data_IF_053342319335
#
_entry.id   IF_053342319335
#
_cell.length_a   1.000
_cell.length_b   1.000
_cell.length_c   1.000
_cell.angle_alpha   90.00
_cell.angle_beta   90.00
_cell.angle_gamma   90.00
#
_symmetry.space_group_name_H-M   'P 1'
#
loop_
_entity.id
_entity.type
_entity.pdbx_description
1 polymer ?
#
# COMPACT_ATOMS: atom_id res chain seq x y z
N UNK A 1 4.24 23.40 -18.52
CA UNK A 1 5.16 23.10 -17.03
C UNK A 1 4.84 21.82 -16.88
N UNK A 2 5.78 20.54 -16.93
CA UNK A 2 5.09 19.02 -16.17
C UNK A 2 4.74 19.06 -14.38
N UNK A 3 3.83 18.20 -14.49
CA UNK A 3 3.21 18.53 -12.97
C UNK A 3 3.78 17.26 -12.43
N UNK A 4 4.11 17.10 -11.00
CA UNK A 4 4.99 16.73 -10.26
C UNK A 4 4.00 16.35 -8.73
N UNK A 5 3.08 15.21 -9.14
CA UNK A 5 2.13 14.60 -8.16
C UNK A 5 2.53 13.82 -7.07
N UNK A 6 2.61 14.17 -6.14
CA UNK A 6 2.76 13.61 -4.90
C UNK A 6 1.70 13.07 -3.80
N UNK A 7 0.91 13.14 -4.67
CA UNK A 7 -0.67 12.22 -3.90
C UNK A 7 -0.80 11.16 -3.45
N UNK A 8 -0.77 11.23 -1.94
CA UNK A 8 -0.57 9.99 -1.36
C UNK A 8 -1.45 8.85 -1.87
N UNK A 9 -2.73 9.16 -2.59
CA UNK A 9 -3.68 8.03 -2.93
C UNK A 9 -5.36 8.85 -2.75
N UNK A 10 -5.61 8.19 -4.47
CA UNK A 10 -4.93 8.19 -5.60
C UNK A 10 -3.60 8.44 -5.70
N UNK A 11 -2.72 7.79 -6.20
CA UNK A 11 -1.38 7.98 -6.59
C UNK A 11 -0.88 8.04 -8.29
N UNK A 12 -0.09 8.52 -8.91
CA UNK A 12 0.01 8.25 -9.96
C UNK A 12 0.58 6.86 -10.47
N UNK A 13 0.16 6.85 -11.44
CA UNK A 13 0.71 5.58 -12.52
C UNK A 13 1.68 6.17 -13.87
N UNK A 14 2.80 5.03 -13.99
CA UNK A 14 3.49 4.98 -14.74
C UNK A 14 2.58 5.86 -16.83
N UNK A 15 3.37 6.08 -17.10
CA UNK A 15 2.75 6.96 -18.03
C UNK A 15 1.88 5.88 -19.60
N UNK A 16 2.95 4.41 -19.42
CA UNK A 16 2.41 3.60 -20.72
C UNK A 16 1.73 3.12 -20.04
N UNK A 17 1.27 2.68 -18.52
CA UNK A 17 0.20 1.85 -18.23
C UNK A 17 -0.98 2.76 -18.35
N UNK A 18 -1.50 4.18 -18.27
CA UNK A 18 -1.98 5.25 -18.76
C UNK A 18 -2.34 5.05 -20.35
N UNK A 19 -1.50 5.31 -21.16
CA UNK A 19 -1.65 4.69 -22.60
C UNK A 19 -2.71 3.64 -22.92
N UNK A 20 -1.55 2.79 -22.47
CA UNK A 20 -2.66 0.99 -22.52
C UNK A 20 -3.83 1.14 -22.15
N UNK A 21 -4.26 1.69 -20.91
CA UNK A 21 -5.37 1.71 -20.38
C UNK A 21 -6.71 2.65 -20.73
N UNK A 22 -5.99 3.75 -21.69
CA UNK A 22 -6.88 4.63 -22.47
C UNK A 22 -7.03 4.09 -23.72
N UNK A 23 -6.75 2.75 -24.24
CA UNK A 23 -6.70 2.12 -25.84
C UNK A 23 -7.99 1.33 -25.44
N UNK A 24 -7.25 0.80 -24.26
CA UNK A 24 -8.52 -0.72 -23.97
C UNK A 24 -9.63 -0.02 -23.57
N UNK A 25 -10.40 1.16 -23.49
CA UNK A 25 -11.70 1.66 -23.27
C UNK A 25 -11.95 1.68 -24.50
N UNK A 26 -11.43 1.94 -25.79
CA UNK A 26 -11.64 2.40 -27.01
C UNK A 26 -11.64 0.91 -27.79
N UNK A 27 -10.84 0.25 -27.72
CA UNK A 27 -10.86 -1.15 -28.31
C UNK A 27 -9.73 -1.58 -27.77
N UNK A 28 -10.30 -3.09 -27.52
CA UNK A 28 -9.57 -3.98 -26.16
C UNK A 28 -9.22 -5.01 -27.26
N UNK A 29 -8.15 -5.12 -27.21
CA UNK A 29 -7.28 -6.40 -27.95
C UNK A 29 -7.56 -6.97 -29.32
N UNK A 30 -7.73 -5.58 -29.85
CA UNK A 30 -8.25 -5.33 -31.34
C UNK A 30 -9.66 -5.87 -31.86
N UNK A 31 -10.60 -6.21 -30.58
CA UNK A 31 -12.05 -6.64 -31.16
C UNK A 31 -13.06 -5.61 -31.63
N UNK A 32 -12.88 -4.49 -31.47
CA UNK A 32 -13.48 -3.64 -31.74
C UNK A 32 -14.54 -3.56 -30.37
N UNK A 33 -14.19 -4.08 -29.43
CA UNK A 33 -15.34 -3.51 -28.08
C UNK A 33 -14.08 -2.79 -26.66
N UNK A 34 -15.08 -2.53 -26.39
CA UNK A 34 -14.74 -1.95 -25.29
C UNK A 34 -14.22 -2.88 -23.68
N UNK A 35 -13.11 -2.39 -23.19
CA UNK A 35 -12.85 -3.39 -22.11
C UNK A 35 -14.00 -3.34 -20.60
N UNK A 36 -14.68 -2.23 -21.07
CA UNK A 36 -16.03 -1.73 -20.22
C UNK A 36 -17.34 -2.43 -20.23
N UNK A 37 -17.04 -3.28 -21.93
CA UNK A 37 -18.41 -3.89 -22.03
C UNK A 37 -18.72 -4.85 -22.20
N UNK A 38 -17.01 -5.79 -22.49
CA UNK A 38 -16.97 -7.29 -22.32
C UNK A 38 -17.13 -7.58 -21.05
N UNK A 39 -17.83 -9.07 -21.13
CA UNK A 39 -18.54 -10.12 -19.94
C UNK A 39 -17.02 -10.28 -19.25
N UNK A 40 -17.14 -9.96 -18.10
CA UNK A 40 -15.74 -11.06 -16.86
C UNK A 40 -15.76 -12.38 -17.19
N UNK A 41 -16.54 -13.31 -17.84
CA UNK A 41 -16.55 -14.25 -18.15
C UNK A 41 -16.27 -14.44 -19.58
N UNK A 42 -15.97 -14.02 -20.11
CA UNK A 42 -15.45 -13.89 -21.81
C UNK A 42 -14.14 -14.45 -21.28
N UNK A 43 -13.13 -14.90 -22.72
CA UNK A 43 -12.12 -15.21 -22.38
C UNK A 43 -11.02 -14.32 -22.08
N UNK A 44 -10.89 -13.11 -22.93
CA UNK A 44 -10.11 -12.28 -22.80
C UNK A 44 -10.19 -11.44 -21.69
N UNK A 45 -11.33 -11.41 -20.64
CA UNK A 45 -11.22 -10.71 -19.14
C UNK A 45 -11.05 -11.81 -18.47
N UNK A 46 -10.91 -13.07 -18.43
CA UNK A 46 -10.41 -14.26 -17.62
C UNK A 46 -9.20 -14.09 -18.13
N UNK A 47 -8.29 -13.96 -18.84
CA UNK A 47 -6.87 -13.75 -19.30
C UNK A 47 -6.37 -12.96 -18.59
N UNK A 48 -7.02 -11.87 -18.51
CA UNK A 48 -6.35 -10.52 -18.04
C UNK A 48 -6.78 -11.10 -16.19
N UNK A 49 -7.59 -11.52 -15.74
CA UNK A 49 -7.44 -11.69 -13.98
C UNK A 49 -6.79 -13.16 -14.09
N UNK A 50 -6.65 -13.98 -14.59
CA UNK A 50 -5.34 -14.96 -14.33
C UNK A 50 -4.04 -14.32 -14.71
N UNK A 51 -3.66 -13.42 -15.55
CA UNK A 51 -2.13 -13.34 -15.83
C UNK A 51 -2.27 -12.50 -13.97
N UNK A 52 -2.94 -11.72 -13.74
CA UNK A 52 -2.57 -10.08 -12.94
C UNK A 52 -2.74 -11.21 -11.08
N UNK A 53 -3.26 -12.64 -11.27
CA UNK A 53 -3.24 -13.03 -9.65
C UNK A 53 -1.94 -13.78 -9.77
N UNK A 54 -1.31 -14.21 -11.59
CA UNK A 54 -0.34 -14.68 -11.26
C UNK A 54 0.93 -14.19 -11.06
N UNK A 55 0.46 -13.34 -11.89
CA UNK A 55 2.15 -12.09 -11.89
C UNK A 55 2.11 -11.15 -10.62
N UNK A 56 1.11 -11.11 -9.47
CA UNK A 56 1.34 -10.90 -8.26
C UNK A 56 2.32 -12.07 -7.72
N UNK A 57 2.09 -13.21 -7.30
CA UNK A 57 2.35 -14.27 -6.49
C UNK A 57 3.54 -14.50 -7.27
N UNK A 58 3.89 -14.31 -8.37
CA UNK A 58 4.88 -14.06 -9.24
C UNK A 58 6.22 -13.25 -8.06
N UNK A 59 5.59 -11.52 -8.33
CA UNK A 59 6.76 -10.52 -8.27
C UNK A 59 6.42 -11.03 -6.55
N UNK A 60 5.96 -11.32 -5.69
CA UNK A 60 6.32 -12.12 -4.20
C UNK A 60 6.43 -13.07 -4.14
N UNK A 61 7.38 -13.54 -4.95
CA UNK A 61 8.30 -14.95 -4.70
C UNK A 61 7.32 -16.29 -4.19
N UNK A 62 6.00 -16.28 -4.39
CA UNK A 62 4.83 -16.93 -3.82
C UNK A 62 4.69 -17.88 -4.21
N UNK A 63 4.76 -18.22 -5.94
CA UNK A 63 4.23 -19.19 -7.00
C UNK A 63 4.73 -20.45 -6.26
N UNK A 64 3.35 -21.60 -6.23
CA UNK A 64 3.97 -22.83 -5.64
C UNK A 64 3.92 -22.71 -4.16
N UNK A 65 3.56 -21.73 -3.46
CA UNK A 65 3.93 -21.80 -2.23
C UNK A 65 2.40 -22.23 -1.05
N UNK A 66 1.63 -22.61 -2.08
CA UNK A 66 0.14 -22.39 -1.26
C UNK A 66 -0.59 -21.31 -0.71
N UNK A 67 -0.28 -20.37 -2.00
CA UNK A 67 -0.55 -18.96 -2.03
C UNK A 67 -1.89 -18.77 -3.26
N UNK A 68 -2.92 -18.08 -2.14
CA UNK A 68 -4.04 -17.38 -3.65
C UNK A 68 -3.76 -15.82 -3.82
N UNK A 69 -3.74 -15.33 -5.13
CA UNK A 69 -3.56 -13.97 -5.05
C UNK A 69 -5.06 -14.02 -5.45
N UNK A 70 -5.89 -12.52 -5.01
CA UNK A 70 -7.61 -12.25 -5.05
C UNK A 70 -7.65 -10.74 -5.58
N UNK A 71 -8.48 -10.17 -6.01
CA UNK A 71 -8.91 -8.53 -7.14
C UNK A 71 -9.60 -8.77 -6.45
N UNK A 72 -10.44 -7.88 -5.56
CA UNK A 72 -11.51 -7.58 -4.55
C UNK A 72 -11.79 -6.09 -4.64
N UNK A 73 -12.88 -6.46 -4.49
CA UNK A 73 -13.77 -4.35 -3.99
C UNK A 73 -13.41 -4.18 -2.48
N UNK A 74 -14.04 -2.92 -2.15
CA UNK A 74 -14.24 -2.06 -0.86
C UNK A 74 -13.11 -1.74 -0.10
N UNK A 75 -11.91 -1.63 -0.97
CA UNK A 75 -10.39 -1.55 -0.41
C UNK A 75 -10.48 -2.21 1.08
N UNK A 76 -9.13 -1.81 1.20
CA UNK A 76 -8.76 -1.85 2.53
C UNK A 76 -9.20 -2.10 3.67
N UNK A 77 -10.24 -1.32 3.67
CA UNK A 77 -10.64 -0.96 4.72
C UNK A 77 -12.29 -2.10 5.08
N UNK A 78 -12.08 -2.83 3.56
CA UNK A 78 -13.16 -4.12 3.72
C UNK A 78 -12.24 -5.15 4.40
N UNK A 79 -11.29 -5.01 3.66
CA UNK A 79 -10.11 -6.32 4.71
C UNK A 79 -9.84 -6.18 5.97
N UNK A 80 -10.15 -5.24 6.48
CA UNK A 80 -10.32 -4.87 8.23
C UNK A 80 -11.37 -5.46 9.01
N UNK A 81 -12.00 -5.89 7.89
CA UNK A 81 -13.27 -6.55 8.68
C UNK A 81 -13.33 -8.01 8.09
N UNK A 82 -12.62 -8.25 6.70
CA UNK A 82 -12.70 -9.44 6.34
C UNK A 82 -11.26 -10.48 7.16
N UNK A 83 -10.47 -9.65 7.75
CA UNK A 83 -9.73 -10.79 8.64
C UNK A 83 -10.52 -11.28 9.57
N UNK A 84 -10.98 -10.76 10.18
CA UNK A 84 -11.31 -10.93 11.69
C UNK A 84 -12.45 -12.33 10.99
N UNK A 85 -13.24 -11.97 10.01
CA UNK A 85 -14.10 -12.84 9.80
C UNK A 85 -13.33 -14.13 10.01
N UNK A 86 -12.57 -14.24 8.81
CA UNK A 86 -11.77 -15.29 8.12
C UNK A 86 -10.74 -16.14 9.10
N UNK A 87 -10.29 -15.24 10.39
CA UNK A 87 -9.13 -16.16 10.97
C UNK A 87 -9.64 -16.05 12.37
N UNK A 88 -10.83 -15.18 12.99
CA UNK A 88 -10.61 -14.97 14.42
C UNK A 88 -11.76 -16.19 14.61
N UNK A 89 -11.55 -16.99 16.30
CA UNK A 89 -12.44 -18.14 16.20
C UNK A 89 -13.24 -17.26 17.13
N UNK A 90 -14.67 -18.07 17.08
CA UNK A 90 -16.05 -17.51 17.77
C UNK A 90 -15.41 -17.18 19.56
N UNK A 91 -15.67 -16.33 19.68
CA UNK A 91 -14.96 -15.82 21.12
C UNK A 91 -13.41 -16.19 21.71
N UNK A 92 -12.55 -16.50 20.10
CA UNK A 92 -11.05 -15.84 20.10
C UNK A 92 -10.97 -14.48 20.28
N UNK A 93 -9.69 -14.23 19.70
CA UNK A 93 -8.51 -13.50 20.05
C UNK A 93 -7.84 -12.78 19.05
N UNK A 94 -7.42 -11.74 18.89
CA UNK A 94 -6.16 -11.81 17.78
C UNK A 94 -5.23 -10.24 18.16
N UNK A 95 -4.04 -10.35 18.09
CA UNK A 95 -2.84 -9.56 18.38
C UNK A 95 -2.71 -8.37 17.04
N UNK A 96 -2.54 -7.30 17.33
CA UNK A 96 -2.53 -6.20 16.35
C UNK A 96 -1.26 -5.20 17.39
N UNK A 97 -0.49 -4.64 16.07
CA UNK A 97 0.39 -3.37 16.90
C UNK A 97 -0.35 -2.25 15.91
N UNK A 98 -0.62 -1.28 17.15
CA UNK A 98 -1.26 0.28 16.64
C UNK A 98 -0.10 0.84 16.22
N UNK A 99 0.59 0.99 15.16
CA UNK A 99 1.73 1.88 14.79
C UNK A 99 1.31 3.14 14.14
N UNK A 100 -0.23 3.15 13.64
CA UNK A 100 -0.53 4.67 12.50
C UNK A 100 -2.29 4.23 13.10
N UNK A 101 -2.89 5.41 11.80
CA UNK A 101 -4.08 5.47 11.64
C UNK A 101 -4.81 4.23 11.17
N UNK A 102 -4.00 3.33 10.17
CA UNK A 102 -4.75 2.65 9.19
C UNK A 102 -4.94 1.02 10.49
N UNK A 103 -3.77 0.91 11.35
CA UNK A 103 -4.13 -0.61 12.64
C UNK A 103 -4.76 0.04 13.05
N UNK A 104 -5.05 1.39 13.65
CA UNK A 104 -6.04 1.69 14.71
C UNK A 104 -7.39 1.49 14.02
N UNK A 105 -7.82 1.64 12.58
CA UNK A 105 -8.72 1.45 11.75
C UNK A 105 -8.88 0.18 11.89
N UNK A 106 -7.95 -0.94 11.76
CA UNK A 106 -7.98 -2.56 11.33
C UNK A 106 -8.71 -3.17 13.28
N UNK A 107 -7.95 -2.40 13.91
CA UNK A 107 -8.14 -2.31 15.49
C UNK A 107 -9.62 -1.99 15.64
N UNK A 108 -10.38 -1.31 15.13
CA UNK A 108 -11.80 -1.05 15.46
C UNK A 108 -12.31 -1.94 15.27
N UNK A 109 -12.29 -2.18 14.18
CA UNK A 109 -13.68 -3.30 13.40
C UNK A 109 -13.36 -4.90 14.09
N UNK A 110 -11.81 -5.20 14.75
CA UNK A 110 -11.64 -6.66 14.76
C UNK A 110 -12.12 -6.59 16.49
N UNK A 111 -12.78 -5.43 16.82
CA UNK A 111 -13.15 -5.46 18.41
C UNK A 111 -14.77 -5.76 18.32
N UNK A 112 -15.47 -5.70 17.21
CA UNK A 112 -17.14 -6.59 16.87
C UNK A 112 -17.02 -8.32 17.09
N UNK A 113 -15.59 -9.04 16.78
CA UNK A 113 -15.30 -10.34 16.86
C UNK A 113 -15.24 -11.19 18.08
N UNK A 114 -13.98 -10.16 19.12
CA UNK A 114 -13.24 -11.10 19.85
C UNK A 114 -12.76 -9.86 20.58
N UNK A 115 -11.48 -10.48 21.81
CA UNK A 115 -10.38 -9.89 22.54
C UNK A 115 -9.77 -9.14 21.49
N UNK A 116 -9.06 -8.14 21.26
CA UNK A 116 -8.60 -7.60 20.86
C UNK A 116 -6.88 -6.97 21.64
N UNK A 117 -5.50 -7.76 21.75
CA UNK A 117 -4.55 -7.80 22.45
C UNK A 117 -3.89 -6.54 21.29
N UNK A 118 -3.63 -5.35 22.05
CA UNK A 118 -2.93 -4.31 21.43
C UNK A 118 -1.21 -5.04 22.03
N UNK A 119 -0.27 -4.77 21.36
CA UNK A 119 0.89 -5.68 21.49
C UNK A 119 2.18 -4.60 21.69
N UNK A 120 1.53 -3.51 20.88
CA UNK A 120 2.56 -2.05 21.04
C UNK A 120 1.97 -1.27 20.14
N UNK A 121 2.24 -0.10 20.83
CA UNK A 121 1.84 1.27 20.41
C UNK A 121 3.13 2.61 20.24
N UNK A 122 2.90 3.15 19.49
CA UNK A 122 3.45 4.46 19.63
C UNK A 122 2.98 5.50 19.24
N UNK A 123 1.32 5.67 19.98
CA UNK A 123 0.08 6.59 19.85
C UNK A 123 0.75 7.47 20.31
N UNK A 124 1.38 7.18 21.70
CA UNK A 124 1.12 8.52 22.55
C UNK A 124 2.79 9.58 22.33
N UNK A 125 3.87 9.29 21.34
CA UNK A 125 4.61 9.52 20.46
C UNK A 125 4.53 10.14 18.92
N UNK A 126 2.79 10.60 18.93
CA UNK A 126 1.84 10.79 17.84
C UNK A 126 2.32 9.55 16.10
N UNK A 127 2.92 8.17 16.27
CA UNK A 127 3.45 7.44 15.59
C UNK A 127 4.58 7.64 15.28
N UNK A 128 5.30 8.43 15.54
CA UNK A 128 6.75 9.03 14.96
C UNK A 128 7.73 7.70 14.74
N UNK A 129 7.23 6.53 15.71
CA UNK A 129 8.29 5.39 15.19
C UNK A 129 7.28 4.17 14.97
N UNK A 130 7.94 2.79 14.92
CA UNK A 130 7.46 1.56 15.23
C UNK A 130 7.53 1.16 16.37
N UNK A 131 7.11 0.87 17.32
CA UNK A 131 7.00 -0.02 18.27
C UNK A 131 7.86 -1.45 18.56
N UNK A 132 9.21 -1.42 18.92
CA UNK A 132 9.75 -2.71 19.28
C UNK A 132 9.58 -3.80 20.70
N UNK A 133 10.02 -4.98 20.47
CA UNK A 133 10.25 -5.53 21.80
C UNK A 133 8.65 -5.78 22.13
N UNK A 134 7.77 -5.85 21.54
CA UNK A 134 6.29 -6.41 21.52
C UNK A 134 6.31 -8.17 22.02
N UNK A 135 5.26 -8.60 22.53
CA UNK A 135 5.80 -10.18 22.49
C UNK A 135 4.16 -10.28 21.76
N UNK A 136 3.92 -11.29 20.62
CA UNK A 136 2.87 -12.01 20.56
C UNK A 136 2.00 -13.12 21.31
N UNK A 137 0.65 -13.07 21.76
CA UNK A 137 0.59 -14.15 22.12
C UNK A 137 0.45 -15.21 21.89
N UNK A 138 1.05 -16.51 21.96
CA UNK A 138 1.03 -17.42 21.49
C UNK A 138 -0.16 -18.49 21.42
N UNK A 139 -1.42 -17.86 21.45
CA UNK A 139 -2.59 -18.46 21.54
C UNK A 139 -3.79 -17.39 21.07
N UNK A 140 -2.89 -16.10 20.25
CA UNK A 140 -4.09 -15.53 19.33
C UNK A 140 -4.50 -16.25 17.56
N UNK A 141 -5.42 -16.21 17.16
CA UNK A 141 -6.08 -16.60 16.15
C UNK A 141 -4.77 -15.78 15.33
N UNK A 142 -4.90 -14.84 15.07
CA UNK A 142 -3.88 -14.09 14.32
C UNK A 142 -2.52 -12.95 14.63
N UNK A 143 -2.52 -12.43 14.31
CA UNK A 143 -1.32 -11.17 14.65
C UNK A 143 -1.90 -10.14 13.44
N UNK A 144 -2.38 -9.32 13.27
CA UNK A 144 -2.26 -7.78 12.49
C UNK A 144 -1.26 -6.62 12.45
N UNK A 145 -0.81 -6.14 11.33
CA UNK A 145 0.79 -5.06 11.42
C UNK A 145 0.52 -4.60 10.23
N UNK A 146 0.94 -3.34 10.18
CA UNK A 146 0.76 -2.20 9.06
C UNK A 146 1.77 -1.98 8.71
N UNK A 147 2.44 -2.22 7.51
CA UNK A 147 3.77 -2.46 7.32
C UNK A 147 3.94 -0.80 6.86
N UNK A 148 3.33 0.40 6.62
CA UNK A 148 3.88 1.29 5.95
C UNK A 148 2.80 2.22 6.18
N UNK A 149 3.03 3.30 7.30
CA UNK A 149 1.96 3.79 7.91
C UNK A 149 2.16 5.39 7.22
N UNK A 150 1.33 5.41 5.59
CA UNK A 150 1.06 6.60 4.99
C UNK A 150 1.28 7.84 5.57
N UNK A 151 0.71 8.35 6.47
CA UNK A 151 0.51 9.22 7.18
C UNK A 151 1.33 10.11 8.29
N UNK A 152 2.19 8.94 8.99
CA UNK A 152 2.94 9.58 9.55
C UNK A 152 4.40 9.32 9.55
N UNK A 153 4.84 8.29 7.87
CA UNK A 153 6.08 8.49 7.48
C UNK A 153 6.91 7.38 7.81
N UNK A 154 6.13 6.61 8.46
CA UNK A 154 6.79 5.38 9.26
C UNK A 154 6.87 3.76 8.46
N UNK A 155 7.48 2.86 8.72
CA UNK A 155 7.66 1.96 7.72
C UNK A 155 8.60 0.65 8.68
N UNK A 156 7.60 -0.50 8.78
CA UNK A 156 8.46 -1.37 9.61
C UNK A 156 9.55 -1.94 8.64
N UNK A 157 10.90 -2.29 9.05
CA UNK A 157 11.83 -2.99 8.56
C UNK A 157 11.97 -3.85 8.45
N UNK A 158 11.77 -4.88 10.01
CA UNK A 158 11.98 -5.96 10.07
C UNK A 158 10.30 -6.44 11.00
N UNK A 159 10.22 -7.54 10.20
CA UNK A 159 8.60 -8.33 10.96
C UNK A 159 8.96 -9.45 11.88
N UNK A 160 7.90 -9.22 12.62
CA UNK A 160 8.32 -10.66 14.26
C UNK A 160 8.40 -11.52 13.63
N UNK A 161 8.87 -12.85 13.74
CA UNK A 161 9.11 -14.23 13.92
C UNK A 161 7.84 -14.44 14.48
N UNK A 162 7.01 -15.69 14.96
CA UNK A 162 5.56 -16.09 15.04
C UNK A 162 4.97 -16.86 15.07
N UNK A 163 4.51 -17.65 15.45
CA UNK A 163 3.45 -19.21 15.21
C UNK A 163 2.30 -18.86 14.89
N UNK A 164 2.11 -18.01 15.25
CA UNK A 164 0.47 -17.33 14.27
C UNK A 164 0.70 -17.20 12.98
N UNK A 165 -0.57 -16.50 12.16
CA UNK A 165 -1.08 -16.52 11.25
C UNK A 165 -0.75 -14.98 11.35
N UNK A 166 0.52 -14.24 10.36
CA UNK A 166 0.13 -13.02 10.10
C UNK A 166 -0.30 -12.62 8.70
N UNK A 167 -1.59 -11.70 9.57
CA UNK A 167 -1.87 -10.53 8.78
C UNK A 167 -1.27 -8.79 8.65
N UNK A 168 -0.86 -8.51 7.06
CA UNK A 168 -0.37 -7.18 6.53
C UNK A 168 -0.92 -6.28 5.33
N UNK A 169 -1.71 -5.20 6.30
CA UNK A 169 -1.64 -3.96 5.60
C UNK A 169 -0.30 -3.87 4.99
N UNK A 170 -0.37 -4.04 3.71
CA UNK A 170 0.73 -3.03 2.45
C UNK A 170 0.31 -2.25 1.44
N UNK A 171 -0.74 -1.80 1.64
CA UNK A 171 -1.60 -1.25 0.82
C UNK A 171 -0.42 0.45 0.21
N UNK A 172 0.63 0.58 0.65
CA UNK A 172 1.05 1.89 0.33
C UNK A 172 2.94 1.30 -0.12
N UNK A 173 2.54 -0.42 0.50
CA UNK A 173 4.04 -0.27 -0.12
C UNK A 173 4.64 -1.40 -1.24
N UNK A 174 3.33 -2.42 -1.05
CA UNK A 174 3.32 -3.45 -1.75
C UNK A 174 3.99 -3.25 -2.77
N UNK A 175 4.91 -4.30 -3.49
CA UNK A 175 5.83 -4.57 -4.36
C UNK A 175 6.91 -3.29 -4.51
N UNK A 176 7.36 -2.65 -3.37
CA UNK A 176 8.20 -1.08 -3.22
C UNK A 176 9.38 -1.92 -3.05
N UNK A 177 9.95 -3.07 -2.22
CA UNK A 177 10.60 -3.59 -1.76
C UNK A 177 11.14 -5.07 -1.85
N UNK A 178 12.30 -5.72 -1.65
CA UNK A 178 12.34 -7.21 -1.52
C UNK A 178 12.05 -7.85 -0.16
N UNK A 179 11.13 -8.72 0.16
CA UNK A 179 10.99 -8.96 1.16
C UNK A 179 10.66 -10.44 1.26
N UNK A 180 11.15 -11.22 2.35
CA UNK A 180 10.24 -12.86 2.68
C UNK A 180 8.88 -12.61 2.90
N UNK A 181 8.16 -12.71 1.93
CA UNK A 181 6.69 -12.81 1.66
C UNK A 181 6.38 -13.92 2.41
N UNK A 182 6.95 -15.11 2.80
CA UNK A 182 6.43 -16.16 3.03
C UNK A 182 6.12 -16.18 4.76
N UNK A 183 6.59 -15.14 5.00
CA UNK A 183 6.15 -14.47 6.43
C UNK A 183 4.65 -14.31 6.68
N UNK A 184 3.82 -14.35 5.57
CA UNK A 184 2.55 -13.82 6.13
C UNK A 184 1.97 -14.58 5.17
N UNK A 185 0.77 -14.61 6.09
CA UNK A 185 -0.60 -15.35 5.47
C UNK A 185 -1.46 -14.94 4.97
N UNK A 186 -1.43 -13.42 5.35
CA UNK A 186 -2.47 -12.72 4.22
C UNK A 186 -1.68 -11.11 4.61
N UNK A 187 -1.57 -10.75 3.13
CA UNK A 187 -1.15 -9.58 2.52
C UNK A 187 -2.36 -8.57 2.05
N UNK A 188 -2.78 -8.02 2.41
CA UNK A 188 -3.27 -6.87 1.83
C UNK A 188 -3.42 -5.43 1.21
N UNK A 189 -3.38 -5.45 0.10
CA UNK A 189 -3.53 -3.78 -0.48
C UNK A 189 -4.46 -3.43 -1.46
N UNK A 190 -4.87 -2.23 -0.60
CA UNK A 190 -5.62 -0.93 -1.71
C UNK A 190 -4.74 -0.41 -2.98
N UNK A 191 -5.16 -1.04 -3.70
CA UNK A 191 -4.15 -0.38 -5.54
C UNK A 191 -3.95 0.89 -5.28
N UNK A 192 -4.60 1.90 -4.98
CA UNK A 192 -4.36 3.31 -5.51
C UNK A 192 -3.40 3.70 -4.47
N UNK A 193 -2.43 3.64 -3.90
CA UNK A 193 -1.12 3.89 -3.60
C UNK A 193 0.03 3.67 -4.76
N UNK A 194 0.29 2.16 -4.55
CA UNK A 194 1.26 1.67 -5.29
C UNK A 194 1.19 0.68 -6.26
N UNK A 195 0.17 -0.04 -6.72
CA UNK A 195 -0.24 -0.79 -7.69
C UNK A 195 -1.38 -0.40 -8.43
N UNK A 196 -2.04 0.63 -8.55
CA UNK A 196 -3.13 0.93 -9.49
C UNK A 196 -3.84 1.65 -9.39
N UNK A 197 -5.21 2.25 -9.93
CA UNK A 197 -5.99 2.82 -9.43
C UNK A 197 -6.84 2.63 -8.26
N UNK A 198 -7.49 3.76 -7.76
CA UNK A 198 -9.02 3.37 -6.88
C UNK A 198 -9.87 2.35 -7.62
N UNK A 199 -10.14 0.98 -6.63
CA UNK A 199 -11.20 0.28 -7.56
C UNK A 199 -11.03 -0.97 -7.15
N UNK A 200 -9.38 -1.66 -6.99
CA UNK A 200 -9.83 -2.68 -6.53
C UNK A 200 -8.59 -3.06 -5.55
N UNK A 201 -8.49 -4.24 -4.74
CA UNK A 201 -7.78 -4.24 -3.57
C UNK A 201 -7.01 -6.09 -3.60
N UNK A 202 -5.62 -5.87 -3.76
CA UNK A 202 -5.09 -7.07 -3.90
C UNK A 202 -4.87 -8.06 -2.16
N UNK A 203 -5.70 -9.05 -2.28
CA UNK A 203 -5.60 -9.75 -1.15
C UNK A 203 -4.48 -11.50 -1.67
N UNK A 204 -3.36 -11.33 -0.91
CA UNK A 204 -2.76 -12.69 -1.34
C UNK A 204 -2.80 -13.79 0.45
N UNK A 205 -3.62 -14.81 0.24
CA UNK A 205 -3.48 -15.49 1.31
C UNK A 205 -2.95 -16.79 0.88
N UNK A 206 -2.84 -17.33 2.24
CA UNK A 206 -2.28 -18.74 2.33
C UNK A 206 -3.42 -19.55 2.37
N UNK A 207 -4.11 -20.43 1.47
CA UNK A 207 -5.19 -21.06 1.72
C UNK A 207 -5.40 -21.81 3.06
N UNK A 208 -4.59 -22.82 3.26
CA UNK A 208 -4.40 -23.86 4.83
C UNK A 208 -5.01 -23.06 5.99
N UNK A 209 -4.80 -21.53 6.22
CA UNK A 209 -5.35 -21.05 7.42
C UNK A 209 -6.73 -20.91 7.14
N UNK A 210 -7.49 -20.98 6.16
CA UNK A 210 -8.86 -20.65 5.80
C UNK A 210 -9.52 -21.84 6.35
N UNK A 211 -11.22 -21.66 6.41
CA UNK A 211 -11.96 -22.48 7.17
C UNK A 211 -12.28 -23.30 8.76
N UNK A 212 -11.21 -22.20 9.27
CA UNK A 212 -10.99 -23.13 10.67
C UNK A 212 -11.32 -22.61 12.16
N UNK A 213 -12.44 -21.07 11.84
CA UNK A 213 -12.81 -20.51 12.89
C UNK A 213 -13.97 -20.54 13.64
N UNK A 214 -14.80 -21.35 12.92
CA UNK A 214 -16.24 -21.66 13.86
C UNK A 214 -17.62 -20.78 13.20
N UNK A 215 -17.00 -19.68 12.48
CA UNK A 215 -17.58 -18.47 12.19
C UNK A 215 -18.88 -18.59 10.80
N UNK A 216 -19.92 -18.40 10.91
CA UNK A 216 -21.03 -18.28 9.77
C UNK A 216 -20.31 -16.71 9.27
N UNK A 217 -19.84 -17.11 7.50
CA UNK A 217 -19.10 -16.00 6.89
C UNK A 217 -19.78 -15.87 5.82
N UNK A 218 -20.37 -14.19 5.64
CA UNK A 218 -21.26 -13.88 4.63
C UNK A 218 -20.20 -13.89 2.99
N UNK A 219 -21.19 -14.37 2.17
CA UNK A 219 -20.34 -14.96 1.26
C UNK A 219 -19.71 -14.16 0.17
N UNK A 220 -19.90 -12.47 0.53
CA UNK A 220 -19.20 -11.57 -0.05
C UNK A 220 -17.89 -11.56 0.40
N UNK A 221 -17.65 -11.62 2.32
CA UNK A 221 -16.32 -11.71 2.91
C UNK A 221 -16.22 -12.96 3.25
N UNK A 222 -15.97 -13.76 2.46
CA UNK A 222 -15.53 -15.12 2.72
C UNK A 222 -14.32 -15.51 1.64
N UNK A 223 -13.22 -15.36 2.04
CA UNK A 223 -11.92 -15.34 1.07
C UNK A 223 -12.13 -17.04 0.35
N UNK A 224 -12.58 -17.96 0.76
CA UNK A 224 -12.77 -19.34 0.16
C UNK A 224 -13.29 -19.65 -0.79
N UNK A 225 -14.65 -18.64 -0.81
CA UNK A 225 -15.77 -18.33 -1.77
C UNK A 225 -15.09 -17.66 -3.29
N UNK A 226 -14.17 -16.83 -2.97
CA UNK A 226 -13.32 -15.86 -3.68
C UNK A 226 -12.46 -16.54 -4.24
N UNK A 227 -11.41 -17.18 -3.48
CA UNK A 227 -10.74 -18.36 -4.14
C UNK A 227 -11.19 -19.47 -4.87
N UNK A 228 -12.51 -19.51 -4.70
CA UNK A 228 -12.99 -20.87 -5.54
C UNK A 228 -13.47 -20.27 -7.17
N UNK A 229 -13.84 -18.80 -6.82
CA UNK A 229 -14.42 -18.48 -7.74
C UNK A 229 -13.32 -17.37 -8.86
N UNK A 230 -12.19 -17.64 -8.36
CA UNK A 230 -11.25 -17.14 -8.95
C UNK A 230 -10.84 -15.41 -9.15
N UNK A 231 -11.14 -14.70 -8.06
CA UNK A 231 -11.58 -13.37 -7.74
C UNK A 231 -12.98 -13.27 -8.76
N UNK A 232 -13.75 -13.83 -8.86
CA UNK A 232 -14.94 -13.50 -9.94
C UNK A 232 -16.35 -14.48 -9.29
N UNK A 233 -16.43 -14.21 -8.03
CA UNK A 233 -17.58 -14.35 -7.38
C UNK A 233 -18.91 -13.86 -7.96
N UNK A 234 -18.75 -12.49 -7.66
CA UNK A 234 -19.43 -11.55 -8.86
C UNK A 234 -18.52 -10.96 -9.73
N UNK A 235 -19.77 -9.68 -10.07
CA UNK A 235 -18.57 -8.53 -11.16
C UNK A 235 -17.47 -7.91 -10.59
N UNK A 236 -16.04 -8.40 -10.59
CA UNK A 236 -15.16 -7.82 -10.60
C UNK A 236 -15.06 -6.60 -10.42
N UNK A 237 -14.08 -5.56 -10.57
CA UNK A 237 -13.64 -4.22 -10.91
C UNK A 237 -12.93 -4.08 -12.33
N UNK A 238 -13.49 -4.94 -13.19
CA UNK A 238 -12.65 -5.25 -14.38
C UNK A 238 -11.60 -3.88 -15.04
N UNK A 239 -11.92 -2.72 -14.71
CA UNK A 239 -11.00 -1.75 -15.65
C UNK A 239 -10.03 -1.56 -14.48
N UNK A 240 -10.31 -1.40 -12.95
CA UNK A 240 -9.22 -1.18 -12.02
C UNK A 240 -8.20 -2.32 -11.67
N UNK A 241 -9.14 -3.76 -12.29
CA UNK A 241 -7.99 -4.89 -12.11
C UNK A 241 -7.09 -5.06 -13.81
N UNK A 242 -7.59 -4.69 -14.98
CA UNK A 242 -6.66 -4.33 -15.75
C UNK A 242 -5.51 -3.31 -15.70
N UNK A 243 -5.76 -2.25 -15.53
CA UNK A 243 -4.91 -1.05 -14.88
C UNK A 243 -3.62 -1.68 -14.14
N UNK A 244 -4.49 -2.25 -12.25
CA UNK A 244 -2.92 -2.79 -11.80
C UNK A 244 -2.32 -3.83 -12.40
N UNK A 245 -3.20 -4.75 -13.42
CA UNK A 245 -2.48 -5.96 -14.47
C UNK A 245 -0.71 -5.13 -15.18
N UNK A 246 -1.42 -4.11 -15.66
CA UNK A 246 -0.44 -3.47 -16.38
C UNK A 246 0.75 -2.89 -15.96
N UNK A 247 0.24 -2.02 -14.62
CA UNK A 247 1.64 -2.02 -13.54
C UNK A 247 2.07 -2.98 -13.20
N UNK A 248 1.49 -4.37 -12.77
CA UNK A 248 2.09 -5.41 -12.79
C UNK A 248 3.48 -5.73 -13.47
N UNK A 249 3.13 -5.91 -14.78
CA UNK A 249 3.49 -6.11 -16.13
C UNK A 249 4.68 -4.64 -16.13
N UNK A 250 4.27 -4.12 -16.01
CA UNK A 250 5.62 -2.61 -15.71
C UNK A 250 6.43 -2.85 -14.93
N UNK A 251 6.65 -3.03 -13.32
CA UNK A 251 7.36 -3.72 -12.44
C UNK A 251 7.70 -4.94 -12.96
N UNK A 252 7.55 -6.09 -13.48
CA UNK A 252 8.47 -7.21 -13.97
C UNK A 252 9.30 -6.59 -15.27
N UNK A 253 8.99 -5.63 -16.14
CA UNK A 253 9.91 -5.05 -17.48
C UNK A 253 10.72 -4.18 -17.03
N UNK A 254 10.57 -3.94 -15.64
CA UNK A 254 11.70 -2.94 -15.18
C UNK A 254 12.46 -3.72 -14.58
N UNK A 255 12.59 -5.16 -14.64
CA UNK A 255 14.10 -6.06 -13.63
C UNK A 255 13.16 -6.43 -12.38
N UNK A 256 11.60 -6.30 -11.89
CA UNK A 256 11.12 -6.69 -10.60
C UNK A 256 11.66 -5.68 -9.29
N UNK A 257 11.06 -6.77 -8.39
CA UNK A 257 10.84 -5.75 -7.11
C UNK A 257 12.46 -5.14 -6.90
N UNK A 258 13.26 -6.18 -7.13
CA UNK A 258 14.93 -5.93 -6.89
C UNK A 258 15.11 -4.05 -7.94
N UNK A 259 15.28 -3.96 -8.74
CA UNK A 259 15.03 -3.12 -9.70
C UNK A 259 14.40 -1.46 -9.38
N UNK A 260 13.33 -1.60 -8.64
CA UNK A 260 12.19 -1.21 -8.24
C UNK A 260 12.61 -0.35 -6.90
N UNK A 261 13.01 -1.75 -6.07
CA UNK A 261 13.59 -0.82 -4.89
C UNK A 261 14.87 -0.07 -4.46
N UNK A 262 15.60 -0.86 -5.88
CA UNK A 262 17.04 0.42 -6.21
C UNK A 262 16.72 1.83 -6.28
N UNK A 263 15.82 2.13 -7.03
CA UNK A 263 15.14 3.35 -7.05
C UNK A 263 14.19 3.99 -5.96
N UNK A 264 13.75 3.56 -5.55
CA UNK A 264 12.78 3.47 -4.50
C UNK A 264 13.60 4.09 -3.32
N UNK A 265 14.80 3.55 -3.02
CA UNK A 265 16.03 3.86 -2.29
C UNK A 265 16.43 5.35 -2.50
N UNK A 266 17.15 4.90 -3.78
CA UNK A 266 18.04 6.28 -4.64
C UNK A 266 16.80 7.55 -4.58
N UNK A 267 15.40 7.70 -4.59
CA UNK A 267 14.64 8.48 -4.40
C UNK A 267 14.79 8.95 -3.14
N UNK A 268 13.92 8.02 -1.69
CA UNK A 268 14.04 8.19 -0.44
C UNK A 268 15.24 8.76 0.12
N UNK A 269 16.61 8.71 -0.22
CA UNK A 269 17.79 9.32 -0.16
C UNK A 269 18.16 10.27 -0.11
N UNK A 270 17.50 10.59 -1.57
CA UNK A 270 18.03 12.03 -2.07
C UNK A 270 17.28 13.11 -0.86
N UNK A 271 15.70 12.74 -1.31
CA UNK A 271 15.01 13.76 -0.21
C UNK A 271 15.42 13.45 1.20
N UNK A 272 15.52 12.84 2.06
CA UNK A 272 15.62 12.61 3.04
C UNK A 272 17.30 13.59 3.74
N UNK A 273 18.58 13.22 2.74
CA UNK A 273 19.61 14.22 2.56
C UNK A 273 19.62 15.36 2.41
N UNK A 274 18.48 15.69 2.25
CA UNK A 274 18.72 17.30 1.96
C UNK A 274 17.46 17.71 2.94
N UNK A 275 16.59 16.70 3.76
CA UNK A 275 15.93 17.06 4.90
C UNK A 275 17.02 17.27 5.92
N UNK A 276 17.77 16.12 5.97
CA UNK A 276 18.52 16.55 7.34
C UNK A 276 19.89 17.51 7.29
N UNK A 277 20.30 18.05 6.19
CA UNK A 277 21.32 18.78 6.06
C UNK A 277 20.50 20.45 5.82
N UNK A 278 19.39 20.50 5.42
CA UNK A 278 18.87 21.84 5.36
C UNK A 278 18.13 22.13 7.13
N UNK A 279 18.50 23.46 7.09
CA UNK A 279 18.39 23.96 8.70
C UNK A 279 16.50 24.49 8.62
N UNK A 280 16.23 24.81 7.82
CA UNK A 280 14.66 24.81 7.45
C UNK A 280 13.94 23.84 7.75
N UNK A 281 14.08 22.20 7.55
CA UNK A 281 13.06 21.35 7.37
C UNK A 281 13.66 20.33 8.50
N UNK A 282 12.57 19.41 9.01
CA UNK A 282 12.88 18.43 9.88
C UNK A 282 11.61 17.25 9.64
N UNK A 283 12.70 15.92 9.20
CA UNK A 283 11.96 14.76 9.28
C UNK A 283 10.53 14.43 10.66
N UNK A 284 9.51 13.83 10.35
CA UNK A 284 8.82 13.56 11.40
C UNK A 284 8.99 11.95 12.06
N UNK A 285 9.18 11.61 11.59
CA UNK A 285 9.67 9.96 11.57
C UNK A 285 11.12 9.32 12.44
N UNK A 286 11.52 8.85 13.41
CA UNK A 286 12.50 8.61 13.76
C UNK A 286 13.31 7.74 12.55
N UNK A 287 14.55 7.82 12.39
CA UNK A 287 15.75 7.52 11.52
C UNK A 287 15.40 6.55 10.53
N UNK A 288 16.02 5.52 12.12
CA UNK A 288 15.86 4.20 11.75
C UNK A 288 13.95 3.42 11.53
N UNK A 289 13.10 4.20 11.27
CA UNK A 289 11.86 3.75 11.08
C UNK A 289 11.18 4.49 9.27
N UNK A 290 11.58 5.55 9.39
CA UNK A 290 11.14 6.35 8.00
C UNK A 290 11.41 5.79 6.69
N UNK A 291 10.08 6.11 6.30
CA UNK A 291 9.20 5.43 5.44
C UNK A 291 9.80 5.94 3.98
N UNK A 292 10.24 4.78 2.91
CA UNK A 292 10.98 4.78 1.37
C UNK A 292 9.80 5.26 0.74
N UNK A 293 8.13 5.30 1.04
CA UNK A 293 6.86 5.24 0.33
C UNK A 293 6.42 6.98 0.46
N UNK A 294 6.27 7.47 1.72
CA UNK A 294 5.76 8.48 2.40
C UNK A 294 6.89 9.25 3.32
N UNK A 295 7.57 10.31 2.78
CA UNK A 295 8.74 10.83 3.39
C UNK A 295 7.87 12.17 4.08
N UNK A 296 7.60 12.97 5.46
CA UNK A 296 6.69 13.36 6.07
C UNK A 296 7.64 13.92 6.68
N UNK A 297 7.54 15.73 7.00
CA UNK A 297 8.61 16.65 7.25
C UNK A 297 7.46 17.67 7.27
N UNK A 298 8.53 18.76 8.25
CA UNK A 298 7.93 20.06 8.45
C UNK A 298 8.82 21.35 8.45
N UNK A 299 8.55 22.64 8.25
CA UNK A 299 9.29 23.51 8.40
C UNK A 299 10.01 24.01 10.11
N UNK A 300 10.95 24.21 10.48
CA UNK A 300 11.24 24.53 11.56
C UNK A 300 10.94 26.17 11.95
N UNK A 301 10.32 26.99 11.17
CA UNK A 301 9.82 28.37 11.68
C UNK A 301 8.37 28.32 10.35
N UNK A 302 7.62 28.49 10.87
CA UNK A 302 6.23 28.77 10.48
C UNK A 302 6.16 29.65 9.41
N UNK A 303 6.75 30.77 9.36
CA UNK A 303 6.98 32.06 9.02
C UNK A 303 7.40 31.84 7.38
N UNK A 304 8.15 31.01 7.36
CA UNK A 304 8.56 30.38 5.95
C UNK A 304 7.78 29.58 5.17
N UNK A 305 6.22 29.36 5.65
CA UNK A 305 5.39 28.57 5.06
C UNK A 305 4.86 29.40 3.95
N UNK A 306 4.72 30.40 3.59
CA UNK A 306 3.50 30.81 2.77
C UNK A 306 4.64 31.10 1.41
N UNK A 307 6.20 31.32 1.54
CA UNK A 307 7.06 31.21 0.73
C UNK A 307 7.23 29.89 0.37
N UNK A 308 7.88 28.98 1.26
CA UNK A 308 7.60 27.76 0.18
C UNK A 308 6.49 27.31 -0.50
N UNK A 309 5.21 27.75 0.26
CA UNK A 309 3.90 27.17 -0.43
C UNK A 309 3.95 27.82 -2.04
N UNK A 310 4.43 29.02 -2.10
CA UNK A 310 4.55 29.83 -3.16
C UNK A 310 5.42 28.85 -4.10
N UNK A 311 6.90 28.62 -3.92
CA UNK A 311 8.18 27.94 -3.96
C UNK A 311 7.27 26.67 -5.16
N UNK A 312 6.88 25.78 -4.10
CA UNK A 312 6.47 24.38 -4.42
C UNK A 312 5.25 24.70 -5.97
N UNK A 313 4.52 25.18 -5.57
CA UNK A 313 3.59 25.35 -6.71
C UNK A 313 3.94 26.11 -7.97
N UNK A 314 5.37 27.40 -7.70
CA UNK A 314 5.50 27.26 -9.28
C UNK A 314 6.16 26.38 -9.62
N UNK A 315 7.23 25.40 -9.23
CA UNK A 315 7.36 24.57 -9.74
C UNK A 315 6.79 23.47 -10.55
N UNK A 316 5.39 23.77 -9.50
CA UNK A 316 4.38 22.62 -10.46
C UNK A 316 4.04 21.41 -9.81
N UNK A 317 4.33 21.45 -8.56
CA UNK A 317 4.45 20.59 -7.57
C UNK A 317 2.88 20.54 -7.27
N UNK A 318 2.50 19.12 -7.05
CA UNK A 318 0.73 18.80 -6.69
C UNK A 318 1.01 17.56 -4.91
N UNK A 319 0.27 17.74 -4.48
CA UNK A 319 -0.18 16.99 -3.11
C UNK A 319 0.50 16.69 -2.36
N UNK A 320 1.53 17.45 -1.92
CA UNK A 320 2.64 18.11 -1.20
C UNK A 320 2.00 18.26 0.76
N UNK A 321 1.31 19.13 0.67
CA UNK A 321 0.42 19.05 2.26
C UNK A 321 0.53 18.04 2.74
N UNK A 322 0.59 18.02 4.03
CA UNK A 322 0.32 16.81 4.91
C UNK A 322 -1.37 16.38 5.43
N UNK A 323 -1.11 15.06 5.48
CA UNK A 323 -2.89 15.21 6.10
C UNK A 323 -3.18 15.86 7.12
N UNK A 324 -4.77 16.34 7.41
CA UNK A 324 -5.07 17.02 8.02
C UNK A 324 -4.62 16.74 9.46
N UNK A 325 -4.50 15.75 9.96
CA UNK A 325 -4.75 15.48 11.27
C UNK A 325 -3.42 15.91 11.94
N UNK A 326 -2.01 15.82 11.26
CA UNK A 326 -0.58 15.87 11.56
C UNK A 326 -0.30 17.33 11.20
N UNK A 327 -0.67 17.51 9.68
CA UNK A 327 -0.42 18.85 9.09
C UNK A 327 1.08 19.02 8.73
N UNK A 328 2.21 19.59 8.23
CA UNK A 328 2.77 19.78 7.61
C UNK A 328 3.37 19.17 5.97
N UNK A 329 4.32 18.42 5.63
CA UNK A 329 4.25 18.56 4.66
C UNK A 329 4.16 16.77 4.26
N UNK A 330 3.94 16.22 3.17
CA UNK A 330 4.12 15.17 2.87
C UNK A 330 4.64 14.60 1.68
N UNK A 331 5.69 13.88 0.79
CA UNK A 331 6.01 13.70 -0.54
C UNK A 331 6.03 12.16 -0.41
N UNK A 332 4.42 11.72 -0.91
CA UNK A 332 4.73 10.27 -1.52
C UNK A 332 5.28 9.94 -2.88
N UNK A 333 6.19 8.95 -2.64
CA UNK A 333 7.27 8.88 -3.59
C UNK A 333 6.71 7.26 -4.60
N UNK A 334 6.21 6.76 -4.41
CA UNK A 334 5.30 5.40 -5.25
C UNK A 334 6.77 5.25 -6.40
N UNK A 335 6.35 3.43 -6.65
CA UNK A 335 7.30 3.27 -7.16
C UNK A 335 7.10 3.97 -9.00
N UNK A 336 6.10 4.49 -9.02
CA UNK A 336 5.87 5.32 -10.34
C UNK A 336 6.31 6.87 -10.18
N UNK A 337 6.74 7.05 -9.63
CA UNK A 337 7.29 8.22 -9.25
C UNK A 337 8.76 8.47 -9.74
N UNK A 338 9.29 8.93 -10.51
CA UNK A 338 10.65 9.85 -11.33
C UNK A 338 11.26 10.06 -10.06
N UNK A 339 12.79 9.90 -10.28
CA UNK A 339 13.62 10.65 -9.12
C UNK A 339 13.89 12.21 -9.63
N UNK A 340 13.66 12.26 -10.77
CA UNK A 340 13.71 13.82 -11.41
C UNK A 340 12.58 14.79 -11.50
N UNK A 341 11.32 14.09 -10.41
CA UNK A 341 10.22 14.62 -10.04
C UNK A 341 10.54 15.03 -8.37
N UNK A 342 11.69 13.47 -7.76
CA UNK A 342 12.08 14.09 -6.53
C UNK A 342 13.27 14.91 -6.55
N UNK A 343 13.89 15.34 -7.50
CA UNK A 343 14.81 16.36 -7.39
C UNK A 343 14.30 17.35 -7.72
N UNK A 344 13.11 18.00 -8.31
CA UNK A 344 12.46 19.29 -8.55
C UNK A 344 12.22 19.60 -7.31
N UNK A 345 11.59 19.01 -5.92
CA UNK A 345 11.59 19.24 -4.51
C UNK A 345 12.62 19.73 -3.86
N UNK A 346 13.78 18.71 -4.13
CA UNK A 346 14.87 18.90 -3.31
C UNK A 346 15.42 20.35 -4.11
N UNK A 347 15.41 20.81 -4.84
CA UNK A 347 15.62 22.13 -5.84
C UNK A 347 14.26 23.19 -4.85
N UNK A 348 13.60 22.68 -4.84
CA UNK A 348 12.66 23.66 -3.90
C UNK A 348 12.76 23.98 -2.97
N UNK A 349 13.53 22.61 -2.01
CA UNK A 349 13.79 23.09 -0.71
C UNK A 349 15.10 23.95 -0.56
N UNK A 350 16.22 23.61 -1.68
CA UNK A 350 16.98 24.69 -1.43
C UNK A 350 16.95 25.97 -1.80
N UNK A 351 15.95 26.33 -2.85
CA UNK A 351 15.44 27.24 -3.32
C UNK A 351 14.90 28.48 -1.74
N UNK A 352 14.19 27.87 -1.39
CA UNK A 352 13.69 28.30 0.17
C UNK A 352 14.87 28.58 1.23
N UNK A 353 15.86 27.70 0.94
CA UNK A 353 17.10 27.98 1.79
C UNK A 353 17.97 29.34 1.06
N UNK A 354 18.26 29.08 -0.14
CA UNK A 354 18.82 30.58 -0.83
C UNK A 354 18.25 31.94 -0.43
N UNK A 355 16.57 32.05 -0.36
CA UNK A 355 15.65 33.25 0.05
C UNK A 355 15.20 33.59 0.98
N UNK A 356 16.02 32.69 2.27
CA UNK A 356 16.01 33.39 3.21
C UNK A 356 17.03 33.64 4.24
#
# INVERSE_FOLDING_TARGET
MKKHNYSAGPSILPQEVFEKASKAILDFNDSGLSILEISHRSKDFVAVMEEARSLALELLGLQGKGYQALFLQGGASTAFLMAPYNLMKENGKAAYLDSGTWATAAIKEAKYFGETVIVGSSKEANYNHIPKGYEIPTDADYFHCTSNNTIFGTQMKEFPATNVPVVCDMSSDIFSRELDFSKFDIIYAGAQKNMGPAGTTLVVIKEEILGKNGRTIPSMLDYAKHIKAESMYNTPPVFAVYVSLLTLQWIKEKGGIAAVEKLNNAKADLLYAEIDRNPLFKGTAAVEDRSKMNVTFLLNNADHTATFDALWKEAGISGLPGHRSVGGYRASIYNAMSIESVQVLVDVMKALETKI
#
